data_IF_226517064026
#
_entry.id   IF_226517064026
#
_cell.length_a   1.000
_cell.length_b   1.000
_cell.length_c   1.000
_cell.angle_alpha   90.00
_cell.angle_beta   90.00
_cell.angle_gamma   90.00
#
_symmetry.space_group_name_H-M   'P 1'
#
loop_
_entity.id
_entity.type
_entity.pdbx_description
1 polymer ?
#
# COMPACT_ATOMS: atom_id res chain seq x y z
N UNK A 1 -39.44 23.73 13.84
CA UNK A 1 -38.18 23.17 14.63
C UNK A 1 -38.34 21.35 15.10
N UNK A 2 -38.29 21.00 14.08
CA UNK A 2 -38.26 19.12 14.24
C UNK A 2 -37.14 18.42 13.07
N UNK A 3 -36.19 18.56 13.39
CA UNK A 3 -34.78 17.97 12.52
C UNK A 3 -33.78 17.12 12.96
N UNK A 4 -34.09 17.11 14.24
CA UNK A 4 -33.19 16.70 15.32
C UNK A 4 -33.11 16.07 15.95
N UNK A 5 -34.39 15.21 16.36
CA UNK A 5 -34.39 13.78 16.48
C UNK A 5 -34.10 12.31 16.46
N UNK A 6 -33.91 11.90 15.39
CA UNK A 6 -33.21 10.91 14.60
C UNK A 6 -32.18 10.05 14.45
N UNK A 7 -31.35 11.00 14.91
CA UNK A 7 -29.82 10.27 14.78
C UNK A 7 -29.05 9.99 16.14
N UNK A 8 -30.11 9.32 17.37
CA UNK A 8 -29.16 9.08 18.76
C UNK A 8 -30.04 7.60 18.64
N UNK A 9 -29.80 6.20 18.46
CA UNK A 9 -30.00 4.77 18.57
C UNK A 9 -29.66 3.87 18.31
N UNK A 10 -28.32 3.47 17.97
CA UNK A 10 -27.89 2.05 18.37
C UNK A 10 -26.78 1.88 17.80
N UNK A 11 -25.85 2.10 17.97
CA UNK A 11 -24.52 1.14 17.78
C UNK A 11 -24.76 -0.31 16.70
N UNK A 12 -24.65 0.45 15.58
CA UNK A 12 -24.71 -0.88 14.25
C UNK A 12 -23.87 -0.30 13.43
N UNK A 13 -22.43 -0.51 12.78
CA UNK A 13 -21.36 -0.11 12.26
C UNK A 13 -22.34 -0.23 10.93
N UNK A 14 -21.91 1.61 10.99
CA UNK A 14 -22.29 1.78 9.57
C UNK A 14 -21.31 2.10 8.70
N UNK A 15 -21.64 1.35 7.24
CA UNK A 15 -20.72 1.60 6.02
C UNK A 15 -19.84 3.21 5.67
N UNK A 16 -18.91 3.67 5.84
CA UNK A 16 -18.21 4.33 5.27
C UNK A 16 -18.90 5.29 4.27
N UNK A 17 -19.32 6.47 3.76
CA UNK A 17 -19.39 7.05 2.25
C UNK A 17 -18.23 6.52 1.52
N UNK A 18 -19.02 6.32 0.26
CA UNK A 18 -17.82 6.14 -0.90
C UNK A 18 -16.95 7.56 -1.43
N UNK A 19 -16.97 8.88 -0.79
CA UNK A 19 -16.35 9.75 -0.70
C UNK A 19 -15.08 9.74 0.36
N UNK A 20 -15.76 9.10 1.58
CA UNK A 20 -14.36 8.75 2.57
C UNK A 20 -13.68 7.85 2.09
N UNK A 21 -14.24 6.64 1.61
CA UNK A 21 -13.57 5.72 1.08
C UNK A 21 -12.34 6.34 0.20
N UNK A 22 -12.58 7.53 -1.09
CA UNK A 22 -11.95 7.80 -1.80
C UNK A 22 -10.77 8.80 -1.03
N UNK A 23 -11.36 9.72 -0.02
CA UNK A 23 -10.13 10.31 0.94
C UNK A 23 -9.29 9.51 1.68
N UNK A 24 -9.75 8.36 2.35
CA UNK A 24 -8.84 7.49 2.63
C UNK A 24 -7.92 6.56 1.79
N UNK A 25 -8.61 6.40 0.65
CA UNK A 25 -7.66 5.33 -0.21
C UNK A 25 -6.40 5.78 -1.35
N UNK A 26 -6.60 7.18 -0.91
CA UNK A 26 -5.62 8.41 -2.25
C UNK A 26 -4.35 8.14 -1.34
N UNK A 27 -4.28 8.38 0.08
CA UNK A 27 -3.19 8.50 1.17
C UNK A 27 -2.40 6.84 0.71
N UNK A 28 -3.27 6.03 0.55
CA UNK A 28 -2.95 4.74 0.36
C UNK A 28 -2.47 4.32 -0.61
N UNK A 29 -2.61 4.61 -1.86
CA UNK A 29 -2.31 4.28 -3.46
C UNK A 29 -1.21 4.90 -3.39
N UNK A 30 -0.57 6.18 -2.71
CA UNK A 30 0.44 7.22 -3.23
C UNK A 30 1.33 6.51 -2.39
N UNK A 31 1.34 6.07 -1.04
CA UNK A 31 2.13 5.18 -0.44
C UNK A 31 2.62 4.04 -1.71
N UNK A 32 2.15 3.24 -2.13
CA UNK A 32 2.05 2.19 -2.72
C UNK A 32 3.00 2.87 -4.00
N UNK A 33 2.66 3.47 -4.49
CA UNK A 33 3.40 3.94 -6.04
C UNK A 33 4.65 4.93 -5.59
N UNK A 34 4.65 5.26 -4.41
CA UNK A 34 6.21 5.85 -3.46
C UNK A 34 7.32 4.92 -3.64
N UNK A 35 6.62 3.50 -3.06
CA UNK A 35 7.22 1.94 -2.51
C UNK A 35 7.90 1.59 -3.74
N UNK A 36 6.75 1.28 -4.63
CA UNK A 36 7.22 0.88 -5.68
C UNK A 36 8.45 1.70 -6.57
N UNK A 37 8.85 2.95 -6.34
CA UNK A 37 9.80 3.65 -6.85
C UNK A 37 11.32 3.38 -5.72
N UNK A 38 11.23 2.47 -5.16
CA UNK A 38 12.05 2.30 -3.73
C UNK A 38 12.26 0.96 -3.76
N UNK A 39 11.48 0.20 -4.81
CA UNK A 39 11.90 -1.00 -4.87
C UNK A 39 12.91 -0.87 -6.00
N UNK A 40 12.12 -0.62 -7.33
CA UNK A 40 13.03 -0.25 -8.52
C UNK A 40 14.67 0.50 -8.31
N UNK A 41 14.58 1.27 -7.13
CA UNK A 41 16.15 2.19 -6.85
C UNK A 41 16.96 0.48 -6.24
N UNK A 42 16.12 -0.17 -4.99
CA UNK A 42 16.60 -1.39 -4.27
C UNK A 42 17.20 -2.08 -5.68
N UNK A 43 16.27 -2.93 -6.59
CA UNK A 43 16.72 -3.47 -7.67
C UNK A 43 18.01 -3.57 -8.37
N UNK A 44 17.97 -2.23 -8.70
CA UNK A 44 18.72 -1.62 -9.30
C UNK A 44 20.86 -1.78 -9.03
N UNK A 45 20.11 -1.46 -7.29
CA UNK A 45 21.35 -1.12 -6.14
C UNK A 45 22.09 -2.64 -5.71
N UNK A 46 21.50 -3.92 -6.21
CA UNK A 46 21.92 -5.23 -5.68
C UNK A 46 22.70 -5.95 -6.61
N UNK A 47 23.84 -6.47 -6.67
CA UNK A 47 24.45 -7.09 -7.84
C UNK A 47 23.93 -8.55 -7.24
N UNK A 48 23.25 -9.28 -6.24
CA UNK A 48 22.63 -10.21 -6.38
C UNK A 48 21.75 -10.87 -7.57
N UNK A 49 21.93 -11.66 -8.30
CA UNK A 49 20.95 -11.67 -9.41
C UNK A 49 19.81 -12.90 -8.87
N UNK A 50 19.70 -13.27 -7.68
CA UNK A 50 18.29 -14.38 -7.14
C UNK A 50 17.93 -12.86 -6.56
N UNK A 51 18.26 -12.12 -5.48
CA UNK A 51 17.64 -11.62 -4.71
C UNK A 51 17.02 -10.52 -5.84
N UNK A 52 17.17 -9.77 -6.94
CA UNK A 52 17.25 -9.03 -8.05
C UNK A 52 16.04 -9.41 -8.36
N UNK A 53 15.95 -11.13 -8.59
CA UNK A 53 14.26 -11.80 -9.51
C UNK A 53 13.57 -11.81 -8.44
N UNK A 54 14.14 -12.28 -7.39
CA UNK A 54 12.98 -12.12 -5.88
C UNK A 54 12.31 -10.83 -5.83
N UNK A 55 12.68 -9.53 -5.94
CA UNK A 55 12.17 -8.26 -5.77
C UNK A 55 11.26 -8.11 -6.64
N UNK A 56 12.24 -8.04 -8.24
CA UNK A 56 11.19 -8.35 -9.21
C UNK A 56 9.82 -8.73 -9.47
N UNK A 57 9.79 -9.85 -8.70
CA UNK A 57 8.54 -10.84 -8.44
C UNK A 57 7.63 -10.20 -7.54
N UNK A 58 8.39 -9.65 -6.41
CA UNK A 58 7.42 -9.34 -5.26
C UNK A 58 6.91 -7.80 -5.78
N UNK A 59 7.64 -7.03 -6.88
CA UNK A 59 7.32 -5.37 -7.03
C UNK A 59 6.06 -5.64 -8.00
N UNK A 60 6.29 -6.91 -8.98
CA UNK A 60 5.28 -6.77 -9.98
C UNK A 60 3.77 -6.87 -9.22
N UNK A 61 4.03 -8.44 -8.08
CA UNK A 61 2.53 -7.79 -7.67
C UNK A 61 2.17 -6.48 -6.79
N UNK A 62 3.12 -5.50 -6.37
CA UNK A 62 2.78 -3.99 -6.07
C UNK A 62 2.15 -3.49 -6.79
N UNK A 63 2.75 -3.63 -8.17
CA UNK A 63 2.32 -3.02 -9.26
C UNK A 63 0.99 -3.09 -9.49
N UNK A 64 0.53 -4.59 -9.47
CA UNK A 64 -0.76 -4.81 -9.45
C UNK A 64 -1.56 -4.28 -8.60
N UNK A 65 -1.35 -4.15 -7.52
CA UNK A 65 -1.92 -3.09 -6.57
C UNK A 65 -2.73 -2.07 -6.08
N UNK A 66 -1.78 -1.52 -7.15
CA UNK A 66 -2.24 -0.02 -7.43
C UNK A 66 -2.76 0.14 -8.49
N UNK A 67 -3.31 -0.72 -9.35
CA UNK A 67 -4.31 -0.39 -10.31
C UNK A 67 -5.46 -1.24 -9.71
N UNK A 68 -5.65 -2.39 -8.88
CA UNK A 68 -6.73 -2.64 -7.45
C UNK A 68 -7.37 -1.29 -6.41
N UNK A 69 -6.27 -0.23 -6.61
CA UNK A 69 -6.89 0.56 -5.46
C UNK A 69 -7.36 1.88 -6.33
N UNK A 70 -6.19 2.19 -7.62
CA UNK A 70 -6.96 2.98 -8.64
C UNK A 70 -8.31 2.43 -9.00
N UNK A 71 -8.69 1.50 -8.90
CA UNK A 71 -10.08 0.90 -9.81
C UNK A 71 -11.20 0.93 -8.64
N UNK A 72 -10.64 1.18 -7.31
CA UNK A 72 -11.66 1.04 -5.97
C UNK A 72 -12.04 2.41 -5.98
N UNK A 73 -11.15 3.23 -6.23
CA UNK A 73 -10.96 5.05 -6.14
C UNK A 73 -12.35 5.22 -7.09
N UNK A 74 -11.84 5.09 -8.71
CA UNK A 74 -12.92 5.42 -9.82
C UNK A 74 -14.18 4.86 -9.81
N UNK A 75 -14.30 4.09 -9.38
CA UNK A 75 -15.98 2.89 -8.86
C UNK A 75 -16.30 3.87 -7.79
N UNK A 76 -15.78 4.43 -6.80
CA UNK A 76 -16.23 5.58 -5.55
C UNK A 76 -16.67 6.64 -6.53
N UNK A 77 -16.35 7.34 -7.57
CA UNK A 77 -16.54 8.49 -8.11
C UNK A 77 -15.71 9.10 -8.33
N UNK A 78 -13.88 9.13 -6.93
CA UNK A 78 -12.91 9.83 -6.95
C UNK A 78 -12.32 9.37 -8.16
N UNK A 79 -10.82 10.55 -8.18
CA UNK A 79 -9.93 10.86 -8.95
C UNK A 79 -8.56 9.50 -8.07
N UNK A 80 -8.13 8.81 -8.49
CA UNK A 80 -6.79 8.22 -7.56
C UNK A 80 -5.12 9.26 -8.03
N UNK A 81 -4.80 9.32 -7.32
CA UNK A 81 -3.61 9.87 -7.58
C UNK A 81 -2.33 8.85 -8.42
N UNK A 82 -2.07 9.50 -9.39
CA UNK A 82 -1.29 9.05 -10.58
C UNK A 82 0.20 8.83 -10.07
N UNK A 83 0.96 9.34 -9.75
CA UNK A 83 2.65 9.66 -9.45
C UNK A 83 3.25 10.39 -10.28
N UNK A 84 2.15 11.20 -11.50
CA UNK A 84 3.30 11.64 -12.36
C UNK A 84 3.94 13.29 -11.45
N UNK A 85 3.41 13.94 -10.51
CA UNK A 85 4.54 14.92 -9.99
C UNK A 85 5.40 14.47 -8.92
N UNK A 86 6.02 13.27 -9.35
CA UNK A 86 6.81 12.35 -8.45
C UNK A 86 8.32 12.60 -9.11
N UNK A 87 9.18 12.96 -8.44
CA UNK A 87 11.16 13.03 -9.03
C UNK A 87 11.46 11.61 -8.90
N UNK A 88 11.94 10.97 -9.82
CA UNK A 88 12.98 9.25 -9.65
C UNK A 88 14.22 9.63 -7.94
N UNK A 89 14.89 10.82 -8.24
CA UNK A 89 16.04 11.04 -7.82
C UNK A 89 15.38 11.07 -6.12
N UNK A 90 14.45 11.31 -5.37
CA UNK A 90 13.52 11.27 -3.88
C UNK A 90 13.61 9.59 -3.12
N UNK A 91 13.91 8.75 -4.34
CA UNK A 91 14.09 7.15 -3.80
C UNK A 91 15.44 6.47 -3.93
N UNK A 92 16.50 7.00 -3.63
CA UNK A 92 17.60 6.60 -3.28
C UNK A 92 17.54 6.09 -1.92
N UNK A 93 18.12 4.53 -1.43
CA UNK A 93 17.47 4.02 0.32
C UNK A 93 19.33 3.74 0.11
N UNK A 94 20.20 3.99 -0.87
CA UNK A 94 21.40 3.82 -0.30
C UNK A 94 21.39 2.25 -1.44
N UNK A 95 22.99 1.35 -0.86
CA UNK A 95 22.74 0.07 -1.30
C UNK A 95 23.23 -0.97 -0.86
N UNK A 96 23.35 -1.90 -1.57
CA UNK A 96 22.97 -3.54 -1.06
C UNK A 96 22.21 -3.87 0.67
N UNK A 97 22.70 -4.38 1.74
CA UNK A 97 22.23 -4.22 2.92
C UNK A 97 21.27 -3.00 3.52
N UNK A 98 22.27 -2.34 3.02
CA UNK A 98 21.10 -0.90 3.97
C UNK A 98 20.05 -0.54 3.01
N UNK A 99 19.90 -0.77 1.78
CA UNK A 99 18.72 -0.12 1.04
C UNK A 99 17.80 -1.31 1.19
N UNK A 100 17.89 -2.65 1.56
CA UNK A 100 16.88 -3.79 1.77
C UNK A 100 16.14 -3.55 3.56
N UNK A 101 17.69 -2.72 4.13
CA UNK A 101 16.77 -2.29 5.68
C UNK A 101 15.38 -1.29 5.45
N UNK A 102 16.29 -0.56 4.65
CA UNK A 102 15.14 0.40 4.56
C UNK A 102 14.04 0.31 3.96
N UNK A 103 13.97 -0.73 2.44
CA UNK A 103 12.95 -0.82 1.73
C UNK A 103 11.89 -1.65 3.29
N UNK A 104 12.71 -2.56 3.85
CA UNK A 104 11.99 -3.32 4.92
C UNK A 104 11.00 -2.62 5.54
N UNK A 105 11.45 -1.04 6.04
CA UNK A 105 10.89 -0.12 6.90
C UNK A 105 9.82 0.25 6.05
N UNK A 106 10.07 0.81 5.01
CA UNK A 106 8.81 1.64 4.24
C UNK A 106 7.28 0.12 4.13
N UNK A 107 7.69 -0.92 4.10
CA UNK A 107 6.82 -2.09 3.83
C UNK A 107 5.79 -2.17 4.93
N UNK A 108 6.93 -2.35 6.39
CA UNK A 108 6.42 -2.61 7.61
C UNK A 108 5.51 -0.88 8.22
N UNK A 109 5.71 -0.35 7.16
CA UNK A 109 5.32 1.16 7.66
C UNK A 109 3.69 1.20 6.82
N UNK A 110 3.90 0.28 5.25
CA UNK A 110 2.82 0.74 4.66
C UNK A 110 1.44 -0.70 5.25
N UNK A 111 2.34 -1.90 6.29
CA UNK A 111 1.28 -2.55 6.73
C UNK A 111 1.02 -2.31 7.84
N UNK A 112 1.54 -1.49 8.49
CA UNK A 112 0.33 -0.63 9.37
C UNK A 112 -0.44 0.38 9.21
N UNK A 113 -0.01 0.77 7.96
CA UNK A 113 -1.66 1.73 7.52
C UNK A 113 -2.52 0.90 7.11
N UNK A 114 -2.54 -0.13 6.18
CA UNK A 114 -3.41 -1.16 5.52
C UNK A 114 -4.18 -1.89 6.97
N UNK A 115 -3.34 -2.22 8.20
CA UNK A 115 -3.93 -2.60 9.59
C UNK A 115 -5.19 -1.86 10.23
N UNK A 116 -4.26 -0.65 9.67
CA UNK A 116 -5.47 0.79 10.68
C UNK A 116 -6.39 0.66 9.57
N UNK A 117 -6.16 0.99 8.48
CA UNK A 117 -7.66 0.54 7.63
C UNK A 117 -7.94 -0.13 7.46
N UNK A 118 -7.57 -1.47 7.79
CA UNK A 118 -8.93 -2.65 7.93
C UNK A 118 -9.45 -2.85 8.68
N UNK A 119 -9.65 -1.80 9.61
CA UNK A 119 -10.74 -1.48 11.12
C UNK A 119 -11.76 -0.78 11.11
N UNK A 120 -11.75 -0.04 9.94
CA UNK A 120 -12.59 0.65 9.30
C UNK A 120 -13.84 0.00 8.64
N UNK A 121 -14.92 0.38 8.71
CA UNK A 121 -16.33 -0.33 7.89
C UNK A 121 -15.97 0.19 6.37
N UNK A 122 -15.49 0.27 5.74
CA UNK A 122 -15.60 0.36 4.06
C UNK A 122 -16.89 -0.96 3.44
N UNK A 123 -17.38 -0.68 2.53
CA UNK A 123 -17.85 -1.18 1.29
C UNK A 123 -17.43 -2.66 1.55
N UNK A 124 -18.10 -3.50 1.25
CA UNK A 124 -17.64 -5.09 1.27
C UNK A 124 -16.60 -5.40 0.37
N UNK A 125 -16.70 -4.90 -1.12
CA UNK A 125 -15.69 -5.28 -2.16
C UNK A 125 -14.19 -4.31 -1.76
N UNK A 126 -14.76 -3.02 -0.98
CA UNK A 126 -13.03 -2.53 -0.62
C UNK A 126 -12.62 -2.88 0.69
N UNK A 127 -13.40 -3.82 1.41
CA UNK A 127 -12.53 -4.38 2.75
C UNK A 127 -11.98 -5.45 2.06
N UNK A 128 -12.57 -6.51 1.11
CA UNK A 128 -12.21 -7.46 0.33
C UNK A 128 -10.80 -6.73 -0.24
N UNK A 129 -10.74 -6.02 -1.32
CA UNK A 129 -10.12 -5.38 -1.76
C UNK A 129 -8.22 -4.91 -0.68
N UNK A 130 -8.95 -4.24 0.44
CA UNK A 130 -7.39 -4.49 1.55
C UNK A 130 -6.91 -5.06 1.75
N UNK A 131 -7.51 -6.48 2.15
CA UNK A 131 -7.62 -7.65 3.01
C UNK A 131 -6.44 -8.12 2.23
N UNK A 132 -6.66 -8.36 0.32
CA UNK A 132 -5.70 -8.43 -0.66
C UNK A 132 -4.48 -8.07 -0.65
N UNK A 133 -4.50 -6.45 -0.43
CA UNK A 133 -3.38 -5.32 -0.37
C UNK A 133 -2.71 -5.89 1.35
N UNK A 134 -2.86 -6.18 2.30
CA UNK A 134 -2.56 -6.40 3.32
C UNK A 134 -1.42 -7.87 3.08
N UNK A 135 -2.35 -8.42 2.98
CA UNK A 135 -1.71 -10.34 2.46
C UNK A 135 -0.33 -10.43 1.36
N UNK A 136 -0.83 -9.46 0.63
CA UNK A 136 0.64 -9.52 -0.55
C UNK A 136 1.62 -8.52 0.08
N UNK A 137 1.56 -7.44 0.87
CA UNK A 137 2.22 -6.57 2.11
C UNK A 137 3.03 -7.54 2.99
N UNK A 138 2.12 -8.16 3.40
CA UNK A 138 3.00 -9.66 4.51
C UNK A 138 3.85 -10.24 3.49
N UNK A 139 3.31 -10.74 2.33
CA UNK A 139 3.99 -11.95 1.86
C UNK A 139 5.22 -11.31 1.41
N UNK A 140 5.72 -10.07 0.84
CA UNK A 140 6.62 -9.52 -0.06
C UNK A 140 7.59 -8.92 1.35
N UNK A 141 7.10 -8.18 2.42
CA UNK A 141 7.86 -8.15 3.57
C UNK A 141 8.59 -9.48 4.14
N UNK A 142 7.96 -10.14 4.29
CA UNK A 142 8.84 -12.20 4.34
C UNK A 142 9.61 -11.94 3.33
N UNK A 143 9.74 -12.08 1.81
CA UNK A 143 10.91 -12.25 1.06
C UNK A 143 11.70 -11.13 1.18
N UNK A 144 11.73 -9.64 2.11
CA UNK A 144 12.28 -9.04 1.75
C UNK A 144 13.22 -9.64 3.02
N UNK A 145 12.92 -9.71 4.36
CA UNK A 145 13.12 -10.41 5.49
C UNK A 145 13.87 -11.38 5.32
N UNK A 146 13.78 -12.41 4.67
CA UNK A 146 13.99 -13.50 4.18
C UNK A 146 15.57 -13.03 3.34
N UNK A 147 15.78 -12.47 2.13
CA UNK A 147 16.77 -11.75 1.48
C UNK A 147 17.67 -11.33 2.04
N UNK A 148 17.11 -10.13 3.21
CA UNK A 148 18.06 -9.35 3.86
C UNK A 148 18.90 -10.46 5.04
N UNK A 149 18.27 -11.48 5.48
CA UNK A 149 18.95 -12.27 6.52
C UNK A 149 20.17 -13.27 5.49
N UNK A 150 19.77 -13.15 4.19
CA UNK A 150 20.84 -14.30 3.78
C UNK A 150 21.81 -13.50 3.27
N UNK A 151 21.68 -12.27 2.77
CA UNK A 151 22.64 -11.03 2.97
C UNK A 151 23.66 -10.53 3.31
N UNK A 152 23.44 -10.60 4.37
CA UNK A 152 24.04 -10.49 5.82
C UNK A 152 25.13 -11.55 6.03
#
# INVERSE_FOLDING_TARGET
MIKELAFQKGWVGKTISRAETVERLNPIIREHILLNRSHDAVIRSIDDAEGRQILADAQKIARANVGKIAETIYSCGGVAFNGTEVEPDDFDLGTGVAALDALQKLEASLLETLDGESNIEHQMRTRAIIGVLKESTEERLKSIRSLTKKMR
#
